data_IF_296448025093
#
_entry.id   IF_296448025093
#
_cell.length_a   1.000
_cell.length_b   1.000
_cell.length_c   1.000
_cell.angle_alpha   90.00
_cell.angle_beta   90.00
_cell.angle_gamma   90.00
#
_symmetry.space_group_name_H-M   'P 1'
#
loop_
_entity.id
_entity.type
_entity.pdbx_description
1 polymer ?
2 branched ?
3 water ?
#
# COMPACT_ATOMS: atom_id res chain seq x y z
N UNK A 1 22.24 -5.01 19.15
CA UNK A 1 22.97 -3.87 19.72
C UNK A 1 23.36 -2.93 18.59
N UNK A 2 22.70 -3.10 17.47
CA UNK A 2 22.87 -2.37 16.23
C UNK A 2 21.55 -1.81 15.71
N UNK A 3 21.57 -0.60 15.19
CA UNK A 3 20.36 0.10 14.70
C UNK A 3 20.21 0.26 13.21
N UNK A 4 19.11 0.87 12.76
CA UNK A 4 18.83 1.12 11.37
C UNK A 4 18.89 -0.15 10.55
N UNK A 5 19.41 -0.10 9.31
CA UNK A 5 19.45 -1.23 8.40
C UNK A 5 20.19 -2.46 8.95
N UNK A 6 21.14 -2.24 9.82
CA UNK A 6 22.00 -3.20 10.46
C UNK A 6 21.55 -3.66 11.85
N UNK A 7 20.30 -3.46 12.17
CA UNK A 7 19.69 -3.80 13.46
C UNK A 7 18.20 -4.09 13.19
N UNK A 8 17.98 -4.51 11.94
CA UNK A 8 16.60 -4.77 11.49
C UNK A 8 15.71 -3.60 11.91
N UNK A 9 16.19 -2.36 11.75
CA UNK A 9 15.42 -1.17 12.06
C UNK A 9 15.19 -0.91 13.53
N UNK A 10 15.96 -1.53 14.41
CA UNK A 10 15.82 -1.22 15.81
C UNK A 10 15.96 0.32 15.85
N UNK A 11 15.50 0.87 16.97
CA UNK A 11 15.56 2.32 17.20
C UNK A 11 16.23 2.58 18.51
N UNK A 12 17.13 3.54 18.55
CA UNK A 12 17.86 3.89 19.78
C UNK A 12 16.80 4.43 20.76
N UNK A 13 17.10 4.48 22.01
CA UNK A 13 16.21 4.96 23.04
C UNK A 13 16.53 6.42 23.31
N UNK A 14 15.59 7.19 23.83
CA UNK A 14 15.77 8.59 24.13
C UNK A 14 16.11 9.43 22.87
N UNK A 15 15.52 9.00 21.77
CA UNK A 15 15.77 9.69 20.49
C UNK A 15 17.25 9.73 20.09
N UNK A 16 18.06 8.86 20.71
CA UNK A 16 19.47 8.77 20.32
C UNK A 16 19.39 8.49 18.83
N UNK A 17 20.40 9.08 18.16
CA UNK A 17 20.47 8.97 16.68
C UNK A 17 21.30 7.73 16.28
N UNK A 18 20.86 7.15 15.22
CA UNK A 18 21.43 5.99 14.56
C UNK A 18 22.20 6.48 13.32
N UNK A 19 23.49 6.32 13.43
CA UNK A 19 24.47 6.71 12.38
C UNK A 19 24.28 5.82 11.19
N UNK A 20 24.91 6.17 10.09
CA UNK A 20 24.86 5.45 8.79
C UNK A 20 25.39 4.01 8.87
N UNK A 21 26.17 3.77 9.85
CA UNK A 21 26.77 2.53 10.27
C UNK A 21 25.95 1.63 11.17
N UNK A 22 24.88 2.10 11.80
CA UNK A 22 24.05 1.30 12.70
C UNK A 22 24.50 1.37 14.16
N UNK A 23 25.07 2.44 14.62
CA UNK A 23 25.45 2.64 16.01
C UNK A 23 24.65 3.80 16.57
N UNK A 24 24.35 3.78 17.87
CA UNK A 24 23.60 4.83 18.54
C UNK A 24 24.48 5.79 19.35
N UNK A 25 24.11 7.05 19.24
CA UNK A 25 24.85 8.09 20.01
C UNK A 25 24.09 9.38 19.61
N UNK A 26 24.66 10.44 20.04
CA UNK A 26 24.24 11.80 19.92
C UNK A 26 25.49 12.57 19.44
N UNK A 27 25.18 13.47 18.50
CA UNK A 27 26.21 14.37 17.93
C UNK A 27 26.19 14.29 16.41
N UNK A 28 27.09 15.06 15.80
CA UNK A 28 27.20 15.13 14.35
C UNK A 28 27.53 13.78 13.73
N UNK A 29 28.37 13.02 14.43
CA UNK A 29 28.80 11.69 13.91
C UNK A 29 27.59 10.81 13.67
N UNK A 30 26.61 11.00 14.56
CA UNK A 30 25.38 10.16 14.48
C UNK A 30 24.18 10.93 13.96
N UNK A 31 24.05 12.13 14.49
CA UNK A 31 22.87 12.97 14.09
C UNK A 31 23.02 13.67 12.76
N UNK A 32 24.28 13.87 12.33
CA UNK A 32 24.61 14.49 11.06
C UNK A 32 24.13 13.67 9.88
N UNK A 33 24.95 13.55 8.84
CA UNK A 33 24.66 12.85 7.57
C UNK A 33 24.70 11.35 7.66
N UNK A 34 23.71 10.70 6.96
CA UNK A 34 23.49 9.26 7.00
C UNK A 34 22.58 8.85 8.17
N UNK A 35 22.32 9.73 9.14
CA UNK A 35 21.40 9.41 10.27
C UNK A 35 20.21 8.66 9.75
N UNK A 36 19.81 7.57 10.49
CA UNK A 36 18.68 6.79 9.89
C UNK A 36 17.41 6.84 10.70
N UNK A 37 17.45 7.25 11.94
CA UNK A 37 16.39 7.37 12.90
C UNK A 37 16.92 8.09 14.15
N UNK A 38 16.02 8.35 15.10
CA UNK A 38 16.32 9.16 16.31
C UNK A 38 16.18 10.62 15.85
N UNK A 39 16.88 11.49 16.55
CA UNK A 39 16.90 12.95 16.31
C UNK A 39 17.86 13.41 15.26
N UNK A 40 17.70 13.00 14.05
CA UNK A 40 18.56 13.33 12.90
C UNK A 40 18.48 14.81 12.57
N UNK A 41 19.62 15.48 12.54
CA UNK A 41 19.71 16.90 12.21
C UNK A 41 18.75 17.30 11.12
N UNK A 42 18.59 16.45 10.15
CA UNK A 42 17.70 16.63 9.01
C UNK A 42 16.42 15.81 9.15
N UNK A 43 15.31 16.49 9.43
CA UNK A 43 14.02 15.79 9.58
C UNK A 43 13.80 14.89 8.41
N UNK A 44 13.25 13.74 8.58
CA UNK A 44 12.95 12.77 7.52
C UNK A 44 11.61 13.23 6.96
N UNK A 45 11.37 12.88 5.72
CA UNK A 45 10.12 13.28 5.06
C UNK A 45 9.12 12.17 5.44
N UNK A 46 7.89 12.61 5.49
CA UNK A 46 6.73 11.79 5.87
C UNK A 46 5.44 12.34 5.26
N UNK A 47 4.41 11.54 5.47
CA UNK A 47 3.04 11.71 5.01
C UNK A 47 2.92 11.71 3.50
N UNK A 48 1.90 12.39 3.01
CA UNK A 48 1.60 12.59 1.59
C UNK A 48 2.84 12.85 0.74
N UNK A 49 3.52 13.91 1.16
CA UNK A 49 4.73 14.44 0.59
C UNK A 49 5.82 13.37 0.41
N UNK A 50 5.66 12.22 1.00
CA UNK A 50 6.71 11.18 0.96
C UNK A 50 6.09 9.79 0.93
N UNK A 51 5.31 9.59 -0.09
CA UNK A 51 4.60 8.37 -0.39
C UNK A 51 3.86 7.62 0.67
N UNK A 52 3.23 8.29 1.60
CA UNK A 52 2.45 7.64 2.66
C UNK A 52 3.27 7.19 3.86
N UNK A 53 4.54 7.43 3.81
CA UNK A 53 5.55 7.12 4.81
C UNK A 53 5.18 7.67 6.19
N UNK A 54 5.55 6.92 7.18
CA UNK A 54 5.36 7.17 8.62
C UNK A 54 6.71 7.61 9.18
N UNK A 55 6.77 8.33 10.25
CA UNK A 55 7.99 8.78 10.90
C UNK A 55 8.45 7.66 11.84
N UNK A 56 9.72 7.67 12.16
CA UNK A 56 10.31 6.66 13.03
C UNK A 56 10.10 7.25 14.44
N UNK A 57 10.49 6.56 15.47
CA UNK A 57 10.44 7.01 16.83
C UNK A 57 9.08 7.55 17.30
N UNK A 58 8.02 7.19 16.58
CA UNK A 58 6.67 7.68 16.97
C UNK A 58 6.58 9.22 16.82
N UNK A 59 7.13 9.75 15.76
CA UNK A 59 7.15 11.20 15.50
C UNK A 59 5.88 11.63 14.79
N UNK A 60 5.49 12.87 15.03
CA UNK A 60 4.30 13.46 14.37
C UNK A 60 4.78 13.93 13.00
N UNK A 61 4.12 13.62 11.94
CA UNK A 61 4.38 14.02 10.56
C UNK A 61 3.65 15.37 10.34
N UNK A 62 4.35 16.48 10.32
CA UNK A 62 3.73 17.80 10.18
C UNK A 62 3.00 17.92 8.86
N UNK A 63 2.20 18.97 8.77
CA UNK A 63 1.36 19.20 7.58
C UNK A 63 2.19 19.27 6.30
N UNK A 64 3.42 19.68 6.33
CA UNK A 64 4.39 19.81 5.28
C UNK A 64 5.13 18.54 4.90
N UNK A 65 4.91 17.50 5.70
CA UNK A 65 5.55 16.21 5.50
C UNK A 65 6.93 16.07 6.05
N UNK A 66 7.25 16.67 7.17
CA UNK A 66 8.50 16.58 7.94
C UNK A 66 8.20 15.95 9.31
N UNK A 67 9.06 15.14 9.87
CA UNK A 67 8.90 14.49 11.17
C UNK A 67 9.46 15.27 12.34
N UNK A 68 8.80 15.27 13.49
CA UNK A 68 9.33 15.97 14.68
C UNK A 68 8.32 15.84 15.85
N UNK A 69 8.58 16.72 16.82
CA UNK A 69 7.74 16.90 18.00
C UNK A 69 7.53 18.40 18.25
N UNK A 70 6.44 18.73 18.94
CA UNK A 70 6.22 20.19 19.28
C UNK A 70 5.02 20.60 18.43
N UNK A 71 4.43 21.70 18.82
CA UNK A 71 3.26 22.34 18.25
C UNK A 71 3.25 22.32 16.75
N UNK A 72 4.36 22.76 16.18
CA UNK A 72 4.52 22.81 14.70
C UNK A 72 4.31 21.49 14.03
N UNK A 73 4.80 20.40 14.67
CA UNK A 73 4.64 19.05 14.06
C UNK A 73 3.43 18.28 14.48
N UNK A 74 3.21 18.35 15.80
CA UNK A 74 2.11 17.56 16.42
C UNK A 74 0.77 18.28 16.29
N UNK A 75 0.80 19.57 16.16
CA UNK A 75 -0.27 20.53 16.12
C UNK A 75 -1.17 20.39 14.94
N UNK A 76 -1.86 21.47 14.58
CA UNK A 76 -2.82 21.39 13.45
C UNK A 76 -2.22 20.91 12.17
N UNK A 77 -3.02 20.26 11.32
CA UNK A 77 -2.51 19.71 10.03
C UNK A 77 -1.62 18.47 10.19
N UNK A 78 -1.22 18.08 11.39
CA UNK A 78 -0.45 16.87 11.69
C UNK A 78 -0.98 15.66 10.93
N UNK A 79 -0.15 14.80 10.34
CA UNK A 79 -0.69 13.69 9.53
C UNK A 79 -0.39 12.30 9.98
N UNK A 80 0.29 12.09 11.10
CA UNK A 80 0.61 10.76 11.65
C UNK A 80 1.37 10.99 12.95
N UNK A 81 1.55 9.98 13.77
CA UNK A 81 2.28 10.11 15.06
C UNK A 81 1.29 10.42 16.17
N UNK A 82 1.77 10.70 17.35
CA UNK A 82 0.95 11.09 18.50
C UNK A 82 0.37 12.49 18.26
N UNK A 83 -0.36 12.59 17.20
CA UNK A 83 -1.01 13.86 16.77
C UNK A 83 -1.95 14.37 17.89
N UNK A 84 -1.91 15.65 18.08
CA UNK A 84 -2.58 16.41 19.08
C UNK A 84 -4.10 16.35 19.07
N UNK A 85 -4.66 15.94 17.97
CA UNK A 85 -6.06 15.70 17.73
C UNK A 85 -6.23 14.18 17.60
N UNK A 86 -7.34 13.68 18.09
CA UNK A 86 -7.68 12.26 18.10
C UNK A 86 -7.67 11.68 16.70
N UNK A 87 -6.85 10.65 16.46
CA UNK A 87 -6.87 10.04 15.11
C UNK A 87 -8.03 9.05 15.24
N UNK A 88 -8.94 9.03 14.33
CA UNK A 88 -10.10 8.16 14.27
C UNK A 88 -9.71 6.86 13.50
N UNK A 89 -10.60 5.92 13.72
CA UNK A 89 -10.37 4.58 13.14
C UNK A 89 -11.55 3.69 13.42
N UNK A 90 -11.38 2.48 12.98
CA UNK A 90 -12.32 1.39 13.20
C UNK A 90 -13.49 1.56 12.25
N UNK A 91 -14.47 0.73 12.46
CA UNK A 91 -15.70 0.68 11.67
C UNK A 91 -16.37 2.06 11.62
N UNK A 92 -16.05 2.92 12.57
CA UNK A 92 -16.55 4.29 12.64
C UNK A 92 -15.98 5.14 11.48
N UNK A 93 -14.72 4.92 11.13
CA UNK A 93 -14.00 5.64 10.08
C UNK A 93 -13.59 4.75 8.91
N UNK A 94 -14.56 4.06 8.37
CA UNK A 94 -14.48 3.14 7.27
C UNK A 94 -13.46 2.03 7.34
N UNK A 95 -13.15 1.43 8.47
CA UNK A 95 -12.22 0.30 8.57
C UNK A 95 -10.78 0.72 8.83
N UNK A 96 -10.54 2.01 8.83
CA UNK A 96 -9.26 2.65 9.03
C UNK A 96 -8.52 1.93 10.18
N UNK A 97 -7.24 1.76 9.92
CA UNK A 97 -6.29 1.20 10.66
C UNK A 97 -5.44 2.23 11.32
N UNK A 98 -5.22 2.03 12.61
CA UNK A 98 -4.34 2.98 13.30
C UNK A 98 -2.95 2.70 12.68
N UNK A 99 -2.15 3.74 12.69
CA UNK A 99 -0.80 3.66 12.14
C UNK A 99 0.15 3.16 13.22
N UNK A 100 1.19 2.41 12.82
CA UNK A 100 2.20 2.06 13.86
C UNK A 100 1.70 1.15 14.98
N UNK A 101 0.81 0.27 14.63
CA UNK A 101 0.18 -0.77 15.40
C UNK A 101 -0.75 -0.34 16.57
N UNK A 102 -1.01 0.93 16.69
CA UNK A 102 -1.85 1.49 17.70
C UNK A 102 -3.23 0.79 17.59
N UNK A 103 -3.77 0.81 18.79
CA UNK A 103 -5.06 0.19 19.08
C UNK A 103 -6.19 1.13 18.67
N UNK A 104 -7.18 0.53 18.07
CA UNK A 104 -8.40 1.24 17.71
C UNK A 104 -9.47 0.86 18.76
N UNK A 105 -9.60 1.76 19.70
CA UNK A 105 -10.57 1.65 20.79
C UNK A 105 -11.93 1.29 20.18
N UNK A 106 -12.76 0.84 21.10
CA UNK A 106 -14.15 0.50 20.86
C UNK A 106 -14.89 1.72 20.28
N UNK A 107 -14.39 2.88 20.66
CA UNK A 107 -15.01 4.15 20.22
C UNK A 107 -14.59 4.68 18.88
N UNK A 108 -13.49 4.15 18.31
CA UNK A 108 -12.99 4.63 17.02
C UNK A 108 -11.86 5.66 17.15
N UNK A 109 -11.05 5.61 18.17
CA UNK A 109 -9.88 6.48 18.36
C UNK A 109 -8.62 5.59 18.50
N UNK A 110 -7.48 6.10 18.16
CA UNK A 110 -6.17 5.45 18.18
C UNK A 110 -5.39 5.75 19.42
N UNK A 111 -4.78 4.68 19.92
CA UNK A 111 -3.98 4.85 21.17
C UNK A 111 -3.31 3.50 21.53
N UNK A 112 -2.84 3.53 22.71
CA UNK A 112 -2.16 2.44 23.37
C UNK A 112 -2.40 2.58 24.88
N UNK A 113 -2.81 1.46 25.46
CA UNK A 113 -3.15 1.33 26.89
C UNK A 113 -4.47 0.54 26.89
N UNK A 114 -4.84 0.32 28.17
CA UNK A 114 -6.01 -0.53 28.43
C UNK A 114 -7.20 0.06 27.71
N UNK A 115 -7.24 1.40 27.75
CA UNK A 115 -8.45 2.06 27.22
C UNK A 115 -8.66 1.87 25.75
N UNK A 116 -7.56 1.66 25.09
CA UNK A 116 -7.60 1.47 23.61
C UNK A 116 -7.43 0.03 23.21
N UNK A 117 -6.52 -0.58 23.98
CA UNK A 117 -6.11 -1.98 23.64
C UNK A 117 -7.05 -3.02 24.20
N UNK A 118 -7.71 -2.63 25.28
CA UNK A 118 -8.65 -3.40 26.02
C UNK A 118 -9.85 -3.93 25.30
N UNK A 119 -10.83 -4.25 26.18
CA UNK A 119 -12.13 -4.82 25.70
C UNK A 119 -12.64 -3.87 24.59
N UNK A 120 -13.15 -4.45 23.54
CA UNK A 120 -13.69 -3.68 22.41
C UNK A 120 -12.67 -3.38 21.31
N UNK A 121 -11.40 -3.41 21.66
CA UNK A 121 -10.28 -3.12 20.72
C UNK A 121 -10.58 -3.63 19.34
N UNK A 122 -10.55 -2.74 18.36
CA UNK A 122 -10.93 -3.10 17.00
C UNK A 122 -9.79 -3.65 16.13
N UNK A 123 -8.59 -3.09 16.24
CA UNK A 123 -7.48 -3.48 15.39
C UNK A 123 -6.24 -2.92 16.04
N UNK A 124 -5.08 -3.42 15.62
CA UNK A 124 -3.81 -2.91 16.22
C UNK A 124 -3.43 -3.86 17.32
N UNK A 125 -2.58 -3.52 18.23
CA UNK A 125 -2.01 -4.23 19.34
C UNK A 125 -2.94 -4.52 20.54
N UNK A 126 -4.12 -4.92 20.11
CA UNK A 126 -5.20 -5.26 21.03
C UNK A 126 -4.53 -6.31 21.92
N UNK A 127 -4.81 -6.23 23.20
CA UNK A 127 -4.33 -7.14 24.23
C UNK A 127 -5.40 -8.19 24.56
N UNK A 128 -6.41 -8.31 23.76
CA UNK A 128 -7.53 -9.19 23.93
C UNK A 128 -7.33 -10.54 23.28
N UNK A 129 -6.12 -10.92 23.04
CA UNK A 129 -5.72 -12.15 22.40
C UNK A 129 -6.78 -12.95 21.66
N UNK A 130 -7.67 -12.30 20.95
CA UNK A 130 -8.70 -13.02 20.21
C UNK A 130 -8.08 -13.97 19.18
N UNK A 131 -8.80 -15.09 19.05
CA UNK A 131 -8.50 -16.21 18.19
C UNK A 131 -8.92 -16.08 16.75
N UNK A 132 -8.19 -16.78 15.94
CA UNK A 132 -8.38 -16.89 14.48
C UNK A 132 -8.27 -18.36 14.13
N UNK A 133 -8.34 -18.70 12.87
CA UNK A 133 -8.20 -20.03 12.33
C UNK A 133 -9.47 -20.81 12.09
N UNK A 134 -9.22 -22.05 11.71
CA UNK A 134 -10.28 -23.05 11.46
C UNK A 134 -10.97 -23.22 12.84
N UNK A 135 -10.10 -22.93 13.79
CA UNK A 135 -10.31 -22.90 15.21
C UNK A 135 -11.28 -21.79 15.64
N UNK A 136 -11.23 -20.71 14.85
CA UNK A 136 -12.04 -19.53 15.14
C UNK A 136 -13.07 -19.18 14.10
N UNK A 137 -13.69 -20.15 13.50
CA UNK A 137 -14.75 -19.95 12.51
C UNK A 137 -14.22 -19.15 11.34
N UNK A 138 -13.05 -19.54 10.90
CA UNK A 138 -12.29 -19.01 9.79
C UNK A 138 -12.14 -17.50 9.80
N UNK A 139 -11.74 -17.02 10.96
CA UNK A 139 -11.63 -15.54 11.12
C UNK A 139 -10.15 -15.26 11.07
N UNK A 140 -9.90 -14.22 10.33
CA UNK A 140 -8.58 -13.70 10.00
C UNK A 140 -8.35 -12.47 10.91
N UNK A 141 -7.12 -12.30 11.31
CA UNK A 141 -6.68 -11.20 12.12
C UNK A 141 -6.80 -9.92 11.25
N UNK A 142 -6.56 -8.84 11.92
CA UNK A 142 -6.52 -7.47 11.47
C UNK A 142 -5.02 -7.16 11.28
N UNK A 143 -4.69 -6.11 10.57
CA UNK A 143 -3.34 -5.68 10.32
C UNK A 143 -2.51 -6.68 9.52
N UNK A 144 -3.23 -7.66 9.01
CA UNK A 144 -2.60 -8.70 8.19
C UNK A 144 -1.61 -9.47 9.06
N UNK A 145 -1.96 -9.52 10.34
CA UNK A 145 -1.14 -10.31 11.28
C UNK A 145 -1.33 -11.77 10.84
N UNK A 146 -0.38 -12.54 11.33
CA UNK A 146 -0.27 -13.97 11.17
C UNK A 146 -1.12 -14.71 12.21
N UNK A 147 -1.93 -15.60 11.67
CA UNK A 147 -2.73 -16.53 12.44
C UNK A 147 -1.85 -17.82 12.52
N UNK A 148 -1.26 -18.00 13.67
CA UNK A 148 -0.37 -19.15 13.93
C UNK A 148 -1.16 -20.46 13.94
N UNK A 149 -0.43 -21.58 14.03
CA UNK A 149 -1.08 -22.91 14.03
C UNK A 149 -1.98 -23.16 15.23
N UNK A 150 -1.81 -22.38 16.26
CA UNK A 150 -2.63 -22.46 17.47
C UNK A 150 -3.77 -21.46 17.48
N UNK A 151 -4.03 -20.82 16.34
CA UNK A 151 -5.08 -19.82 16.21
C UNK A 151 -4.83 -18.57 17.06
N UNK A 152 -3.68 -17.95 16.90
CA UNK A 152 -3.32 -16.73 17.63
C UNK A 152 -2.72 -15.70 16.66
N UNK A 153 -3.11 -14.45 16.93
CA UNK A 153 -2.67 -13.31 16.10
C UNK A 153 -1.38 -12.74 16.64
N UNK A 154 -0.44 -12.56 15.72
CA UNK A 154 0.90 -12.02 16.20
C UNK A 154 1.73 -11.97 14.90
N UNK A 155 2.93 -11.49 15.11
CA UNK A 155 3.97 -11.26 14.12
C UNK A 155 5.28 -11.81 14.73
N UNK A 156 5.89 -12.63 13.86
CA UNK A 156 7.11 -13.35 14.18
C UNK A 156 7.13 -14.71 13.46
N UNK A 157 8.25 -15.39 13.69
CA UNK A 157 8.57 -16.71 13.14
C UNK A 157 7.56 -17.73 13.61
N UNK A 158 7.30 -17.73 14.90
CA UNK A 158 6.28 -18.66 15.51
C UNK A 158 4.85 -18.44 14.98
N UNK A 159 4.57 -17.16 14.65
CA UNK A 159 3.28 -16.77 14.12
C UNK A 159 3.28 -16.87 12.61
N UNK A 160 4.24 -16.24 11.96
CA UNK A 160 4.24 -16.20 10.48
C UNK A 160 4.82 -17.39 9.75
N UNK A 161 5.42 -18.27 10.55
CA UNK A 161 6.07 -19.46 10.10
C UNK A 161 5.14 -20.57 9.64
N UNK A 162 5.59 -21.76 10.02
CA UNK A 162 4.93 -23.04 9.71
C UNK A 162 3.65 -23.19 10.51
N UNK A 163 2.60 -23.58 9.80
CA UNK A 163 1.27 -23.77 10.44
C UNK A 163 0.45 -22.47 10.41
N UNK A 164 1.03 -21.45 9.82
CA UNK A 164 0.37 -20.13 9.68
C UNK A 164 -0.85 -20.33 8.80
N UNK A 165 -2.01 -20.11 9.38
CA UNK A 165 -3.29 -20.24 8.70
C UNK A 165 -3.66 -19.10 7.76
N UNK A 166 -3.32 -17.87 8.14
CA UNK A 166 -3.64 -16.67 7.32
C UNK A 166 -2.82 -15.49 7.83
N UNK A 167 -2.89 -14.35 7.19
CA UNK A 167 -2.12 -13.16 7.61
C UNK A 167 -0.89 -13.03 6.72
N UNK A 168 0.16 -12.43 7.24
CA UNK A 168 1.43 -12.22 6.51
C UNK A 168 2.40 -13.39 6.69
N UNK A 169 1.88 -14.58 6.43
CA UNK A 169 2.61 -15.84 6.56
C UNK A 169 3.87 -15.88 5.68
N UNK A 170 5.02 -16.04 6.33
CA UNK A 170 6.31 -16.16 5.61
C UNK A 170 6.05 -17.26 4.55
N UNK A 171 6.34 -16.92 3.31
CA UNK A 171 6.11 -17.85 2.21
C UNK A 171 7.28 -18.27 1.34
N UNK B 1 -16.78 10.69 -23.24
CA UNK B 1 -16.35 11.20 -24.53
C UNK B 1 -15.10 12.01 -24.45
N UNK B 2 -14.55 12.33 -23.31
CA UNK B 2 -13.27 12.99 -23.16
C UNK B 2 -12.20 11.96 -22.78
N UNK B 3 -10.97 12.47 -22.57
CA UNK B 3 -9.81 11.61 -22.25
C UNK B 3 -8.80 12.44 -21.48
N UNK B 4 -7.84 11.67 -20.99
CA UNK B 4 -6.77 12.30 -20.21
C UNK B 4 -7.56 12.93 -19.04
N UNK B 5 -6.95 13.93 -18.49
CA UNK B 5 -7.40 14.70 -17.35
C UNK B 5 -8.76 15.33 -17.39
N UNK B 6 -9.38 15.52 -18.53
CA UNK B 6 -10.67 16.08 -18.79
C UNK B 6 -11.75 15.00 -18.95
N UNK B 7 -11.38 13.74 -18.76
CA UNK B 7 -12.27 12.58 -18.99
C UNK B 7 -11.95 11.43 -18.03
N UNK B 8 -11.31 11.85 -16.94
CA UNK B 8 -10.94 11.02 -15.81
C UNK B 8 -9.85 9.97 -16.08
N UNK B 9 -8.81 10.41 -16.76
CA UNK B 9 -7.67 9.57 -17.12
C UNK B 9 -8.11 8.51 -18.06
N UNK B 10 -9.23 8.76 -18.70
CA UNK B 10 -9.81 7.82 -19.69
C UNK B 10 -8.79 7.71 -20.82
N UNK B 11 -8.93 6.80 -21.76
CA UNK B 11 -8.02 6.48 -22.81
C UNK B 11 -8.82 6.12 -24.03
N UNK B 12 -8.30 6.42 -25.19
CA UNK B 12 -8.82 6.24 -26.53
C UNK B 12 -8.69 4.80 -27.03
N UNK B 13 -9.60 4.38 -27.87
CA UNK B 13 -9.65 3.02 -28.42
C UNK B 13 -8.52 2.94 -29.41
N UNK B 14 -7.90 1.81 -29.71
CA UNK B 14 -6.77 1.74 -30.65
C UNK B 14 -5.58 2.66 -30.51
N UNK B 15 -4.93 2.89 -29.46
CA UNK B 15 -3.76 3.79 -29.43
C UNK B 15 -3.95 5.18 -30.00
N UNK B 16 -5.15 5.61 -30.36
CA UNK B 16 -5.43 7.01 -30.80
C UNK B 16 -4.91 7.92 -29.67
N UNK B 17 -4.33 9.05 -30.00
CA UNK B 17 -3.78 9.96 -29.00
C UNK B 17 -4.83 10.86 -28.33
N UNK B 18 -4.59 11.26 -27.12
CA UNK B 18 -5.37 12.15 -26.30
C UNK B 18 -4.58 13.48 -26.34
N UNK B 19 -5.13 14.36 -27.15
CA UNK B 19 -4.54 15.70 -27.39
C UNK B 19 -4.41 16.47 -26.12
N UNK B 20 -3.74 17.59 -25.97
CA UNK B 20 -3.73 18.34 -24.72
C UNK B 20 -5.11 18.89 -24.33
N UNK B 21 -6.11 18.83 -25.17
CA UNK B 21 -7.44 19.37 -24.83
C UNK B 21 -8.43 18.29 -24.40
N UNK B 22 -7.98 17.05 -24.35
CA UNK B 22 -8.82 15.93 -23.92
C UNK B 22 -9.70 15.32 -24.98
N UNK B 23 -9.16 15.21 -26.20
CA UNK B 23 -9.95 14.64 -27.32
C UNK B 23 -9.07 13.64 -28.04
N UNK B 24 -9.63 12.62 -28.59
CA UNK B 24 -9.01 11.53 -29.26
C UNK B 24 -8.92 11.71 -30.80
N UNK B 25 -7.76 11.36 -31.32
CA UNK B 25 -7.63 11.39 -32.79
C UNK B 25 -6.19 10.96 -33.11
N UNK B 26 -5.83 11.24 -34.35
CA UNK B 26 -4.51 10.92 -34.90
C UNK B 26 -3.95 12.11 -35.68
N UNK B 27 -2.68 12.36 -35.40
CA UNK B 27 -1.93 13.43 -36.04
C UNK B 27 -1.19 14.26 -35.01
N UNK B 28 -0.42 15.22 -35.45
CA UNK B 28 0.36 16.07 -34.54
C UNK B 28 -0.53 16.95 -33.69
N UNK B 29 -1.76 17.13 -34.05
CA UNK B 29 -2.72 17.97 -33.23
C UNK B 29 -3.04 17.27 -31.89
N UNK B 30 -3.05 15.93 -32.00
CA UNK B 30 -3.26 14.98 -30.93
C UNK B 30 -2.04 14.34 -30.35
N UNK B 31 -1.22 13.77 -31.20
CA UNK B 31 0.01 13.02 -30.84
C UNK B 31 1.24 13.85 -30.59
N UNK B 32 1.16 15.13 -30.79
CA UNK B 32 2.26 16.07 -30.64
C UNK B 32 2.31 16.61 -29.23
N UNK B 33 2.85 17.78 -29.05
CA UNK B 33 2.99 18.46 -27.76
C UNK B 33 1.71 18.40 -26.93
N UNK B 34 1.89 18.07 -25.65
CA UNK B 34 0.76 17.94 -24.71
C UNK B 34 -0.13 16.74 -24.94
N UNK B 35 0.29 15.76 -25.72
CA UNK B 35 -0.53 14.53 -25.91
C UNK B 35 -0.56 13.85 -24.53
N UNK B 36 -1.69 13.29 -24.13
CA UNK B 36 -1.74 12.73 -22.75
C UNK B 36 -1.51 11.23 -22.66
N UNK B 37 -2.03 10.51 -23.63
CA UNK B 37 -1.90 9.05 -23.67
C UNK B 37 -2.11 8.59 -25.10
N UNK B 38 -2.05 7.29 -25.31
CA UNK B 38 -2.18 6.78 -26.70
C UNK B 38 -0.78 6.85 -27.32
N UNK B 39 -0.76 6.71 -28.63
CA UNK B 39 0.46 6.68 -29.43
C UNK B 39 1.19 8.00 -29.53
N UNK B 40 1.50 8.69 -28.48
CA UNK B 40 2.15 9.96 -28.42
C UNK B 40 3.51 9.91 -29.12
N UNK B 41 3.85 11.02 -29.78
CA UNK B 41 5.12 11.14 -30.54
C UNK B 41 6.30 11.11 -29.59
N UNK B 42 6.16 11.86 -28.50
CA UNK B 42 7.19 11.86 -27.46
C UNK B 42 6.64 10.82 -26.44
N UNK B 43 7.37 9.77 -26.34
CA UNK B 43 7.10 8.66 -25.41
C UNK B 43 7.25 9.08 -23.97
N UNK B 44 6.40 8.56 -23.11
CA UNK B 44 6.47 8.94 -21.66
C UNK B 44 7.34 7.99 -20.85
N UNK B 45 7.90 8.49 -19.79
CA UNK B 45 8.75 7.84 -18.82
C UNK B 45 7.92 6.87 -18.00
N UNK B 46 8.60 5.97 -17.31
CA UNK B 46 8.05 4.92 -16.47
C UNK B 46 9.18 4.23 -15.72
N UNK B 47 8.84 3.18 -14.97
CA UNK B 47 9.75 2.41 -14.18
C UNK B 47 10.53 3.24 -13.17
N UNK B 48 11.63 2.69 -12.74
CA UNK B 48 12.59 3.23 -11.77
C UNK B 48 13.00 4.67 -12.05
N UNK B 49 13.01 4.99 -13.31
CA UNK B 49 13.40 6.32 -13.82
C UNK B 49 12.25 7.34 -13.68
N UNK B 50 11.03 6.89 -13.64
CA UNK B 50 9.81 7.67 -13.44
C UNK B 50 9.23 7.41 -12.04
N UNK B 51 10.17 7.30 -11.10
CA UNK B 51 9.90 7.02 -9.69
C UNK B 51 8.67 6.13 -9.47
N UNK B 52 8.61 5.03 -10.18
CA UNK B 52 7.62 4.01 -10.11
C UNK B 52 6.50 4.01 -11.12
N UNK B 53 6.29 5.15 -11.78
CA UNK B 53 5.18 5.34 -12.75
C UNK B 53 5.02 4.20 -13.74
N UNK B 54 3.79 3.89 -14.11
CA UNK B 54 3.36 2.85 -15.03
C UNK B 54 3.01 3.53 -16.38
N UNK B 55 2.90 2.74 -17.44
CA UNK B 55 2.57 3.34 -18.73
C UNK B 55 1.05 3.25 -18.81
N UNK B 56 0.57 3.88 -19.86
CA UNK B 56 -0.84 4.01 -20.15
C UNK B 56 -1.15 3.03 -21.25
N UNK B 57 -2.38 2.77 -21.56
CA UNK B 57 -2.76 1.85 -22.62
C UNK B 57 -2.06 0.49 -22.56
N UNK B 58 -1.54 0.11 -21.40
CA UNK B 58 -0.93 -1.28 -21.29
C UNK B 58 0.33 -1.46 -22.15
N UNK B 59 1.24 -0.56 -22.13
CA UNK B 59 2.46 -0.44 -22.85
C UNK B 59 3.63 -0.90 -21.96
N UNK B 60 4.58 -1.57 -22.62
CA UNK B 60 5.76 -2.05 -21.89
C UNK B 60 6.57 -0.85 -21.47
N UNK B 61 7.30 -0.99 -20.42
CA UNK B 61 8.25 0.04 -19.95
C UNK B 61 9.60 -0.65 -20.23
N UNK B 62 10.40 -0.12 -21.11
CA UNK B 62 11.71 -0.65 -21.51
C UNK B 62 12.69 -0.57 -20.37
N UNK B 63 13.81 -1.24 -20.42
CA UNK B 63 14.76 -1.14 -19.29
C UNK B 63 15.17 0.32 -19.13
N UNK B 64 14.84 1.13 -20.12
CA UNK B 64 15.33 2.53 -20.09
C UNK B 64 14.34 3.46 -19.45
N UNK B 65 13.11 2.97 -19.39
CA UNK B 65 12.07 3.80 -18.76
C UNK B 65 11.39 4.67 -19.82
N UNK B 66 10.99 4.01 -20.90
CA UNK B 66 10.19 4.65 -21.93
C UNK B 66 9.00 3.72 -22.25
N UNK B 67 7.83 4.27 -22.43
CA UNK B 67 6.67 3.45 -22.77
C UNK B 67 6.72 3.03 -24.19
N UNK B 68 6.28 1.83 -24.57
CA UNK B 68 6.26 1.37 -25.93
C UNK B 68 5.76 -0.05 -26.10
N UNK B 69 5.78 -0.52 -27.32
CA UNK B 69 5.44 -1.81 -27.80
C UNK B 69 6.63 -2.30 -28.66
N UNK B 70 6.71 -3.57 -28.91
CA UNK B 70 7.73 -4.27 -29.67
C UNK B 70 8.90 -4.73 -28.81
N UNK B 71 9.79 -5.50 -29.43
CA UNK B 71 10.96 -6.06 -28.78
C UNK B 71 11.81 -5.11 -28.04
N UNK B 72 11.92 -3.83 -28.39
CA UNK B 72 12.85 -2.94 -27.65
C UNK B 72 12.26 -2.49 -26.33
N UNK B 73 10.92 -2.65 -26.26
CA UNK B 73 10.17 -2.25 -25.04
C UNK B 73 9.74 -3.38 -24.16
N UNK B 74 9.06 -4.34 -24.78
CA UNK B 74 8.54 -5.54 -24.15
C UNK B 74 9.66 -6.52 -23.82
N UNK B 75 10.62 -6.75 -24.70
CA UNK B 75 11.76 -7.65 -24.58
C UNK B 75 12.51 -7.43 -23.27
N UNK B 76 13.70 -7.98 -23.24
CA UNK B 76 14.58 -7.95 -22.06
C UNK B 76 14.62 -6.55 -21.45
N UNK B 77 14.83 -6.49 -20.16
CA UNK B 77 14.91 -5.24 -19.43
C UNK B 77 13.49 -4.76 -19.05
N UNK B 78 12.54 -5.16 -19.87
CA UNK B 78 11.14 -4.78 -19.67
C UNK B 78 10.73 -4.62 -18.22
N UNK B 79 10.35 -3.45 -17.74
CA UNK B 79 9.94 -3.16 -16.40
C UNK B 79 8.42 -3.04 -16.19
N UNK B 80 7.53 -3.32 -17.10
CA UNK B 80 6.09 -3.14 -16.83
C UNK B 80 5.26 -3.30 -18.09
N UNK B 81 4.05 -3.80 -17.99
CA UNK B 81 3.14 -3.91 -19.16
C UNK B 81 3.23 -5.37 -19.56
N UNK B 82 2.74 -5.70 -20.70
CA UNK B 82 2.80 -7.04 -21.26
C UNK B 82 4.19 -7.55 -21.66
N UNK B 83 5.12 -7.42 -20.70
CA UNK B 83 6.48 -7.89 -20.87
C UNK B 83 6.46 -9.32 -21.45
N UNK B 84 7.57 -9.64 -22.10
CA UNK B 84 7.72 -10.94 -22.79
C UNK B 84 8.09 -12.02 -21.79
N UNK B 85 8.71 -11.61 -20.72
CA UNK B 85 9.10 -12.42 -19.57
C UNK B 85 7.92 -12.36 -18.59
N UNK B 86 7.50 -13.49 -18.07
CA UNK B 86 6.36 -13.60 -17.14
C UNK B 86 6.49 -12.77 -15.88
N UNK B 87 5.40 -12.18 -15.39
CA UNK B 87 5.50 -11.38 -14.14
C UNK B 87 5.03 -12.22 -12.94
N UNK B 88 6.02 -12.43 -12.06
CA UNK B 88 5.81 -13.27 -10.85
C UNK B 88 5.20 -12.38 -9.77
N UNK B 89 4.27 -12.99 -9.05
CA UNK B 89 3.52 -12.28 -8.00
C UNK B 89 2.95 -13.30 -7.01
N UNK B 90 2.09 -12.77 -6.17
CA UNK B 90 1.42 -13.51 -5.11
C UNK B 90 2.37 -13.98 -4.03
N UNK B 91 2.10 -15.20 -3.57
CA UNK B 91 2.97 -15.75 -2.51
C UNK B 91 4.22 -16.37 -3.14
N UNK B 92 4.04 -16.78 -4.39
CA UNK B 92 5.18 -17.37 -5.14
C UNK B 92 6.25 -16.33 -5.38
N UNK B 93 6.01 -15.09 -4.94
CA UNK B 93 6.92 -13.98 -5.16
C UNK B 93 7.02 -13.10 -3.93
N UNK B 94 6.64 -13.61 -2.79
CA UNK B 94 6.75 -12.84 -1.55
C UNK B 94 5.73 -11.75 -1.35
N UNK B 95 4.47 -12.02 -1.71
CA UNK B 95 3.38 -11.07 -1.45
C UNK B 95 3.04 -10.15 -2.65
N UNK B 96 4.08 -9.79 -3.40
CA UNK B 96 4.01 -8.85 -4.56
C UNK B 96 2.71 -9.01 -5.40
N UNK B 97 2.17 -7.85 -5.82
CA UNK B 97 0.90 -7.74 -6.61
C UNK B 97 1.16 -7.38 -8.08
N UNK B 98 0.36 -7.88 -9.00
CA UNK B 98 0.43 -7.48 -10.39
C UNK B 98 0.07 -5.99 -10.43
N UNK B 99 0.64 -5.31 -11.39
CA UNK B 99 0.44 -3.86 -11.65
C UNK B 99 -0.66 -3.74 -12.68
N UNK B 100 -1.45 -2.70 -12.62
CA UNK B 100 -2.59 -2.47 -13.51
C UNK B 100 -3.76 -3.43 -13.33
N UNK B 101 -3.99 -3.89 -12.13
CA UNK B 101 -5.10 -4.80 -11.78
C UNK B 101 -5.04 -6.15 -12.48
N UNK B 102 -3.88 -6.55 -12.91
CA UNK B 102 -3.74 -7.87 -13.53
C UNK B 102 -3.95 -8.86 -12.37
N UNK B 103 -4.46 -10.02 -12.75
CA UNK B 103 -4.70 -11.08 -11.75
C UNK B 103 -3.40 -11.86 -11.51
N UNK B 104 -3.23 -12.25 -10.28
CA UNK B 104 -2.15 -13.20 -9.87
C UNK B 104 -2.76 -14.60 -9.91
N UNK B 105 -2.28 -15.52 -10.74
CA UNK B 105 -2.94 -16.84 -10.80
C UNK B 105 -2.58 -17.61 -9.54
N UNK B 106 -3.08 -18.81 -9.48
CA UNK B 106 -2.79 -19.81 -8.42
C UNK B 106 -1.31 -20.05 -8.28
N UNK B 107 -0.63 -20.09 -9.42
CA UNK B 107 0.80 -20.28 -9.58
C UNK B 107 1.80 -19.15 -9.40
N UNK B 108 1.37 -17.87 -9.35
CA UNK B 108 2.33 -16.77 -9.09
C UNK B 108 2.72 -16.00 -10.33
N UNK B 109 1.83 -15.87 -11.30
CA UNK B 109 2.08 -15.18 -12.56
C UNK B 109 0.97 -14.22 -13.01
N UNK B 110 1.37 -13.00 -13.29
CA UNK B 110 0.42 -11.95 -13.78
C UNK B 110 -0.23 -12.22 -15.11
N UNK B 111 -1.52 -11.93 -15.23
CA UNK B 111 -2.25 -12.17 -16.51
C UNK B 111 -3.71 -11.77 -16.37
N UNK B 112 -4.52 -12.03 -17.35
CA UNK B 112 -5.90 -11.79 -17.47
C UNK B 112 -6.60 -12.95 -18.17
N UNK B 113 -7.79 -13.28 -17.71
CA UNK B 113 -8.53 -14.43 -18.31
C UNK B 113 -8.72 -15.45 -17.17
N UNK B 114 -9.42 -16.50 -17.50
CA UNK B 114 -9.75 -17.59 -16.57
C UNK B 114 -8.55 -18.08 -15.76
N UNK B 115 -7.61 -18.66 -16.50
CA UNK B 115 -6.39 -19.24 -15.95
C UNK B 115 -5.73 -18.34 -14.96
N UNK B 116 -6.12 -17.07 -14.94
CA UNK B 116 -5.35 -16.19 -14.02
C UNK B 116 -6.15 -15.62 -12.84
N UNK B 117 -7.31 -15.18 -13.27
CA UNK B 117 -8.31 -14.46 -12.52
C UNK B 117 -9.34 -15.34 -11.82
N UNK B 118 -9.58 -16.47 -12.44
CA UNK B 118 -10.51 -17.48 -11.97
C UNK B 118 -9.91 -18.19 -10.74
N UNK B 119 -10.51 -19.36 -10.52
CA UNK B 119 -10.13 -20.21 -9.35
C UNK B 119 -8.65 -20.04 -9.05
N UNK B 120 -8.27 -19.94 -7.82
CA UNK B 120 -6.90 -19.79 -7.34
C UNK B 120 -6.38 -18.36 -7.35
N UNK B 121 -7.07 -17.51 -8.10
CA UNK B 121 -6.64 -16.09 -8.23
C UNK B 121 -6.35 -15.52 -6.88
N UNK B 122 -5.18 -15.01 -6.60
CA UNK B 122 -4.81 -14.46 -5.32
C UNK B 122 -4.94 -12.96 -5.15
N UNK B 123 -4.89 -12.18 -6.22
CA UNK B 123 -4.93 -10.70 -6.16
C UNK B 123 -5.25 -10.19 -7.55
N UNK B 124 -5.58 -8.92 -7.63
CA UNK B 124 -6.06 -8.32 -8.90
C UNK B 124 -7.53 -8.58 -9.13
N UNK B 125 -8.01 -8.28 -10.31
CA UNK B 125 -9.34 -8.41 -10.82
C UNK B 125 -9.81 -9.85 -10.84
N UNK B 126 -9.79 -10.55 -9.70
CA UNK B 126 -10.22 -11.98 -9.80
C UNK B 126 -11.68 -12.04 -10.20
N UNK B 127 -12.08 -13.06 -10.97
CA UNK B 127 -13.48 -13.20 -11.35
C UNK B 127 -14.24 -14.04 -10.30
N UNK B 128 -13.59 -14.31 -9.18
CA UNK B 128 -14.13 -15.12 -8.11
C UNK B 128 -15.05 -14.45 -7.10
N UNK B 129 -14.87 -13.15 -6.90
CA UNK B 129 -15.76 -12.38 -6.03
C UNK B 129 -15.86 -12.93 -4.59
N UNK B 130 -14.71 -13.09 -3.97
CA UNK B 130 -14.68 -13.56 -2.60
C UNK B 130 -15.20 -12.43 -1.72
N UNK B 131 -15.91 -12.83 -0.68
CA UNK B 131 -16.55 -11.98 0.32
C UNK B 131 -15.56 -11.35 1.27
N UNK B 132 -15.94 -10.19 1.77
CA UNK B 132 -15.02 -9.44 2.67
C UNK B 132 -15.79 -8.97 3.91
N UNK B 133 -15.09 -8.41 4.87
CA UNK B 133 -15.59 -7.85 6.07
C UNK B 133 -16.32 -8.77 7.05
N UNK B 134 -17.07 -8.02 7.87
CA UNK B 134 -17.88 -8.46 9.02
C UNK B 134 -18.62 -9.79 8.77
N UNK B 135 -19.17 -9.99 7.59
CA UNK B 135 -19.90 -11.25 7.32
C UNK B 135 -18.98 -12.28 6.71
N UNK B 136 -17.69 -12.20 7.00
CA UNK B 136 -16.65 -13.11 6.51
C UNK B 136 -15.28 -13.08 7.20
N UNK B 137 -15.31 -13.20 8.49
CA UNK B 137 -14.15 -13.28 9.39
C UNK B 137 -13.44 -11.93 9.47
N UNK B 138 -14.01 -11.09 8.60
CA UNK B 138 -13.44 -9.72 8.49
C UNK B 138 -12.27 -9.81 7.51
N UNK B 139 -12.52 -10.53 6.42
CA UNK B 139 -11.54 -10.65 5.35
C UNK B 139 -11.58 -9.30 4.59
N UNK B 140 -10.48 -8.60 4.53
CA UNK B 140 -10.32 -7.35 3.79
C UNK B 140 -9.92 -7.88 2.37
N UNK B 141 -10.01 -6.96 1.46
CA UNK B 141 -9.76 -7.18 0.04
C UNK B 141 -8.31 -7.00 -0.38
N UNK B 142 -8.00 -7.58 -1.55
CA UNK B 142 -6.65 -7.36 -2.09
C UNK B 142 -6.76 -6.03 -2.91
N UNK B 143 -5.56 -5.51 -3.08
CA UNK B 143 -5.39 -4.30 -3.92
C UNK B 143 -5.95 -3.06 -3.29
N UNK B 144 -6.29 -3.13 -2.04
CA UNK B 144 -6.89 -2.00 -1.34
C UNK B 144 -8.27 -1.68 -1.95
N UNK B 145 -8.81 -2.59 -2.72
CA UNK B 145 -10.14 -2.46 -3.29
C UNK B 145 -11.08 -2.29 -2.11
N UNK B 146 -12.22 -1.75 -2.38
CA UNK B 146 -13.26 -1.53 -1.36
C UNK B 146 -14.15 -2.76 -1.16
N UNK B 147 -14.57 -2.88 0.07
CA UNK B 147 -15.51 -3.87 0.61
C UNK B 147 -16.85 -3.16 0.84
N UNK B 148 -17.81 -3.44 -0.03
CA UNK B 148 -19.13 -2.80 0.07
C UNK B 148 -19.79 -3.16 1.39
N UNK B 149 -20.87 -2.44 1.70
CA UNK B 149 -21.63 -2.71 2.93
C UNK B 149 -22.06 -4.17 2.85
N UNK B 150 -22.13 -4.69 1.64
CA UNK B 150 -22.53 -6.07 1.38
C UNK B 150 -21.45 -7.15 1.39
N UNK B 151 -20.27 -6.88 1.90
CA UNK B 151 -19.16 -7.82 1.90
C UNK B 151 -18.76 -8.26 0.49
N UNK B 152 -18.58 -7.34 -0.43
CA UNK B 152 -18.16 -7.45 -1.82
C UNK B 152 -16.97 -6.54 -2.15
N UNK B 153 -16.08 -7.07 -3.02
CA UNK B 153 -14.87 -6.25 -3.32
C UNK B 153 -15.00 -5.57 -4.70
N UNK B 154 -14.54 -4.30 -4.68
CA UNK B 154 -14.62 -3.52 -5.93
C UNK B 154 -14.21 -2.06 -5.81
N UNK B 155 -14.43 -1.38 -6.91
CA UNK B 155 -14.19 0.06 -7.03
C UNK B 155 -15.40 0.72 -7.72
N UNK B 156 -15.90 1.66 -6.92
CA UNK B 156 -17.14 2.41 -7.38
C UNK B 156 -17.61 3.18 -6.17
N UNK B 157 -18.61 4.01 -6.38
CA UNK B 157 -19.22 4.81 -5.28
C UNK B 157 -20.01 3.74 -4.50
N UNK B 158 -20.57 2.82 -5.28
CA UNK B 158 -21.31 1.67 -4.73
C UNK B 158 -20.49 0.74 -3.84
N UNK B 159 -19.27 1.02 -3.49
CA UNK B 159 -18.40 0.18 -2.70
C UNK B 159 -17.61 1.08 -1.72
N UNK B 160 -17.11 2.14 -2.33
CA UNK B 160 -16.17 2.98 -1.52
C UNK B 160 -17.03 4.00 -0.81
N UNK B 161 -18.31 3.90 -1.14
CA UNK B 161 -19.31 4.80 -0.57
C UNK B 161 -19.56 4.54 0.95
N UNK B 162 -20.83 4.75 1.25
CA UNK B 162 -21.53 4.62 2.49
C UNK B 162 -21.63 3.12 2.82
N UNK B 163 -21.07 2.86 3.99
CA UNK B 163 -21.13 1.49 4.54
C UNK B 163 -20.00 0.64 3.96
N UNK B 164 -18.90 1.36 3.74
CA UNK B 164 -17.70 0.69 3.14
C UNK B 164 -16.95 0.14 4.35
N UNK B 165 -16.74 -1.17 4.32
CA UNK B 165 -16.14 -1.86 5.48
C UNK B 165 -14.67 -1.66 5.72
N UNK B 166 -13.96 -1.67 4.62
CA UNK B 166 -12.50 -1.50 4.55
C UNK B 166 -12.10 -1.30 3.08
N UNK B 167 -10.92 -0.78 2.96
CA UNK B 167 -10.31 -0.59 1.64
C UNK B 167 -10.19 0.91 1.40
N UNK B 168 -10.23 1.21 0.12
CA UNK B 168 -10.13 2.64 -0.29
C UNK B 168 -11.51 3.29 -0.16
N UNK B 169 -11.94 3.43 1.09
CA UNK B 169 -13.26 4.06 1.34
C UNK B 169 -13.09 5.59 1.27
N UNK B 170 -14.05 6.16 0.60
CA UNK B 170 -14.12 7.63 0.42
C UNK B 170 -13.89 8.25 1.77
N UNK B 171 -12.97 9.19 1.79
CA UNK B 171 -12.57 9.87 3.07
C UNK B 171 -11.51 8.92 3.73
X LIG C 1 -5.35 -2.50 43.02
X LIG C 1 -5.11 -1.88 41.64
X LIG C 1 -5.84 -0.55 41.48
X LIG C 1 -5.54 0.37 42.67
X LIG C 1 -6.30 1.68 42.65
X LIG C 1 -5.20 -1.50 44.13
X LIG C 1 -5.71 -2.13 45.37
X LIG C 1 -4.44 -3.65 43.21
X LIG C 1 -5.57 -2.85 40.66
X LIG C 1 -5.27 0.11 40.32
X LIG C 1 -5.96 -0.34 43.85
X LIG C 1 -5.99 2.52 41.52
X LIG C 2 -6.02 0.01 39.14
X LIG C 2 -4.99 0.01 38.04
X LIG C 2 -5.75 -0.13 36.74
X LIG C 2 -6.51 -1.45 36.72
X LIG C 2 -7.42 -1.50 37.90
X LIG C 2 -8.13 -2.78 38.12
X LIG C 2 -4.29 1.25 38.12
X LIG C 2 -4.92 -0.03 35.58
X LIG C 2 -5.59 -2.54 36.69
X LIG C 2 -6.76 -1.18 39.14
X LIG C 2 -8.23 -3.59 36.94
X LIG C 3 -6.64 0.12 33.97
X LIG C 3 -5.41 0.83 34.55
X LIG C 3 -4.28 0.91 33.51
X LIG C 3 -4.39 2.09 32.57
X LIG C 3 -4.58 3.36 33.36
X LIG C 3 -5.66 3.27 34.43
X LIG C 3 -5.63 4.43 35.40
X LIG C 3 -6.96 4.71 36.02
X LIG C 3 -7.17 5.93 36.86
X LIG C 3 -4.41 5.64 32.49
X LIG C 3 -5.08 6.59 31.57
X LIG C 3 -4.99 4.44 32.46
X LIG C 3 -7.77 0.74 34.23
X LIG C 3 -6.59 -0.87 33.30
X LIG C 3 -3.15 2.20 31.84
X LIG C 3 -5.66 2.09 35.18
X LIG C 3 -4.56 4.34 36.35
X LIG C 3 -8.03 4.43 35.17
X LIG C 3 -8.29 5.62 37.76
X LIG C 3 -3.43 5.88 33.22
X LIG D 1 -18.41 -26.13 -25.27
X LIG D 1 -17.39 -25.00 -25.06
X LIG D 1 -16.00 -25.57 -24.89
X LIG D 1 -15.63 -26.57 -26.03
X LIG D 1 -14.39 -27.38 -25.69
X LIG D 1 -17.96 -27.04 -26.39
X LIG D 1 -18.99 -28.05 -26.60
X LIG D 1 -19.75 -25.58 -25.58
X LIG D 1 -17.85 -24.18 -23.97
X LIG D 1 -15.02 -24.51 -24.84
X LIG D 1 -16.67 -27.54 -26.15
X LIG D 1 -14.51 -28.72 -26.25
X LIG D 2 -14.66 -24.00 -23.57
X LIG D 2 -14.37 -22.52 -23.64
X LIG D 2 -13.84 -22.03 -22.30
X LIG D 2 -14.69 -22.49 -21.16
X LIG D 2 -15.01 -23.99 -21.21
X LIG D 2 -16.03 -24.45 -20.23
X LIG D 2 -13.47 -22.26 -24.70
X LIG D 2 -13.68 -20.62 -22.26
X LIG D 2 -15.91 -21.72 -21.06
X LIG D 2 -15.53 -24.31 -22.51
X LIG D 2 -17.36 -24.02 -20.49
X LIG D 3 -12.10 -20.73 -20.50
X LIG D 3 -12.34 -20.26 -21.96
X LIG D 3 -11.97 -18.79 -22.11
X LIG D 3 -10.46 -18.65 -21.87
X LIG D 3 -9.68 -19.47 -22.85
X LIG D 3 -10.17 -20.92 -22.77
X LIG D 3 -9.51 -21.89 -23.74
X LIG D 3 -9.75 -23.30 -23.22
X LIG D 3 -9.26 -24.43 -24.07
X LIG D 3 -7.36 -19.14 -23.61
X LIG D 3 -5.92 -19.04 -23.21
X LIG D 3 -8.24 -19.40 -22.63
X LIG D 3 -11.61 -21.94 -20.47
X LIG D 3 -12.28 -20.06 -19.51
X LIG D 3 -10.05 -17.28 -21.89
X LIG D 3 -11.58 -21.02 -22.91
X LIG D 3 -10.05 -21.66 -25.04
X LIG D 3 -9.35 -23.43 -21.86
X LIG D 3 -10.36 -24.84 -24.94
X LIG D 3 -7.70 -18.99 -24.81
#
# INVERSE_FOLDING_TARGET
>A
QRCGEQGSNMECPNNLCCSQYGYCGMGGDYCGKGCQNGACWTSKRCGSQAGGATCTNNQCCSQYGYCGFGAEYCGAGCQGGPCRADIKCGSQAGGKLCPNNLCCSQWGFCGLGSEFCGGGCQSGACSTDKPCGKDAGGRVCTNNYCCSKWGSCGIGPGYCGAGCQSGGCDG
>B
QRCGEQGSNMECPNNLCCSQYGYCGMGGDYCGKGCQNGACWTSKRCGSQAGGATCTNNQCCSQYGYCGFGAEYCGAGCQGGPCRADIKCGSQAGGKLCPNNLCCSQWGFCGLGSEFCGGGCQSGACSTDKPCGKDAGGRVCTNNYCCSKWGSCGIGPGYCGAGCQSGGCDG
>C hetero
1 BGC C2 C3 C4 C5 C6 C1 O1 O2 O3 O4 O5 O6
2 GAL C1 C2 C3 C4 C5 C6 O2 O3 O4 O5 O6
3 SIA C1 C2 C3 C4 C5 C6 C7 C8 C9 C10 C11 N5 O1A O1B O4 O6 O7 O8 O9 O10
>D hetero
1 BGC C2 C3 C4 C5 C6 C1 O1 O2 O3 O4 O5 O6
2 GAL C1 C2 C3 C4 C5 C6 O2 O3 O4 O5 O6
3 SIA C1 C2 C3 C4 C5 C6 C7 C8 C9 C10 C11 N5 O1A O1B O4 O6 O7 O8 O9 O10
#
